data_IF_650854680679
#
_entry.id   IF_650854680679
#
_cell.length_a   1.000
_cell.length_b   1.000
_cell.length_c   1.000
_cell.angle_alpha   90.00
_cell.angle_beta   90.00
_cell.angle_gamma   90.00
#
_symmetry.space_group_name_H-M   'P 1'
#
loop_
_entity.id
_entity.type
_entity.pdbx_description
1 polymer ?
2 non-polymer ?
3 non-polymer ?
4 non-polymer ?
5 water ?
#
# COMPACT_ATOMS: atom_id res chain seq x y z
N UNK A 11 -18.95 2.68 5.17
CA UNK A 11 -20.10 2.02 5.81
C UNK A 11 -21.42 2.24 5.03
N UNK A 12 -22.54 1.65 5.49
CA UNK A 12 -23.88 1.75 4.88
C UNK A 12 -23.82 0.96 3.51
N UNK A 13 -24.20 1.54 2.34
CA UNK A 13 -24.16 0.82 1.07
C UNK A 13 -22.76 0.67 0.46
N UNK A 14 -21.70 0.91 1.26
CA UNK A 14 -20.31 0.77 0.84
C UNK A 14 -19.88 -0.73 0.82
N UNK A 15 -18.81 -1.09 0.05
CA UNK A 15 -18.30 -2.48 0.03
C UNK A 15 -17.72 -2.83 1.39
N UNK A 16 -17.63 -4.11 1.71
CA UNK A 16 -17.10 -4.57 2.99
C UNK A 16 -15.58 -4.31 3.06
N UNK A 17 -14.86 -4.52 1.94
CA UNK A 17 -13.41 -4.30 1.85
C UNK A 17 -13.18 -3.19 0.83
N UNK A 18 -12.45 -2.13 1.19
CA UNK A 18 -12.14 -1.05 0.26
C UNK A 18 -10.64 -0.92 0.23
N UNK A 19 -10.05 -1.06 -0.96
CA UNK A 19 -8.60 -1.00 -1.12
C UNK A 19 -8.22 0.06 -2.12
N UNK A 20 -7.17 0.83 -1.85
CA UNK A 20 -6.65 1.72 -2.87
C UNK A 20 -5.19 1.36 -3.14
N UNK A 21 -4.72 1.73 -4.32
CA UNK A 21 -3.33 1.51 -4.67
C UNK A 21 -2.92 2.64 -5.63
N UNK A 22 -1.61 2.68 -5.89
CA UNK A 22 -1.06 3.62 -6.83
C UNK A 22 -0.11 2.82 -7.74
N UNK A 23 -0.20 3.09 -9.03
CA UNK A 23 0.61 2.39 -10.01
C UNK A 23 0.88 3.38 -11.12
N UNK A 24 2.13 3.38 -11.56
CA UNK A 24 2.66 4.24 -12.59
C UNK A 24 3.64 3.40 -13.41
N UNK A 25 3.28 3.13 -14.64
CA UNK A 25 4.09 2.34 -15.56
C UNK A 25 3.40 1.05 -15.93
N UNK A 26 3.67 0.54 -17.15
CA UNK A 26 3.10 -0.72 -17.66
C UNK A 26 3.41 -1.88 -16.71
N UNK A 27 4.66 -1.94 -16.21
CA UNK A 27 5.08 -3.03 -15.32
C UNK A 27 4.28 -3.01 -14.02
N UNK A 28 4.12 -1.83 -13.40
CA UNK A 28 3.34 -1.75 -12.16
C UNK A 28 1.86 -1.95 -12.37
N UNK A 29 1.35 -1.61 -13.57
CA UNK A 29 -0.06 -1.86 -13.88
C UNK A 29 -0.30 -3.37 -14.08
N UNK A 30 0.66 -4.08 -14.67
CA UNK A 30 0.60 -5.53 -14.86
C UNK A 30 0.51 -6.20 -13.45
N UNK A 31 1.34 -5.72 -12.52
CA UNK A 31 1.33 -6.24 -11.16
C UNK A 31 0.07 -5.83 -10.40
N UNK A 32 -0.48 -4.64 -10.66
CA UNK A 32 -1.69 -4.16 -10.01
C UNK A 32 -2.89 -5.05 -10.33
N UNK A 33 -3.02 -5.51 -11.59
CA UNK A 33 -4.11 -6.43 -11.94
C UNK A 33 -3.92 -7.77 -11.16
N UNK A 34 -2.69 -8.25 -11.06
CA UNK A 34 -2.36 -9.47 -10.32
C UNK A 34 -2.73 -9.31 -8.84
N UNK A 35 -2.38 -8.17 -8.23
CA UNK A 35 -2.73 -7.89 -6.84
C UNK A 35 -4.24 -7.99 -6.63
N UNK A 36 -5.03 -7.34 -7.51
CA UNK A 36 -6.47 -7.35 -7.43
C UNK A 36 -7.03 -8.77 -7.58
N UNK A 37 -6.50 -9.57 -8.52
CA UNK A 37 -6.96 -10.95 -8.70
C UNK A 37 -6.65 -11.76 -7.41
N UNK A 38 -5.47 -11.55 -6.81
CA UNK A 38 -5.13 -12.27 -5.57
C UNK A 38 -6.07 -11.92 -4.40
N UNK A 39 -6.51 -10.67 -4.29
CA UNK A 39 -7.46 -10.28 -3.24
C UNK A 39 -8.79 -11.03 -3.45
N UNK A 40 -9.32 -11.00 -4.70
CA UNK A 40 -10.63 -11.59 -4.94
C UNK A 40 -10.61 -13.12 -4.82
N UNK A 41 -9.51 -13.79 -5.12
CA UNK A 41 -9.41 -15.24 -4.96
C UNK A 41 -9.42 -15.66 -3.46
N UNK A 42 -9.19 -14.71 -2.54
CA UNK A 42 -9.09 -15.01 -1.12
C UNK A 42 -10.18 -14.43 -0.27
N UNK A 43 -11.27 -13.92 -0.84
CA UNK A 43 -12.38 -13.41 -0.06
C UNK A 43 -13.70 -13.60 -0.80
N UNK A 44 -14.76 -13.77 -0.01
CA UNK A 44 -16.13 -13.79 -0.46
C UNK A 44 -16.85 -12.49 -0.07
N UNK A 45 -16.19 -11.60 0.68
CA UNK A 45 -16.76 -10.33 1.05
C UNK A 45 -16.75 -9.40 -0.18
N UNK A 46 -17.60 -8.39 -0.16
CA UNK A 46 -17.68 -7.45 -1.27
C UNK A 46 -16.44 -6.56 -1.22
N UNK A 47 -15.89 -6.27 -2.41
CA UNK A 47 -14.67 -5.46 -2.51
C UNK A 47 -14.85 -4.34 -3.50
N UNK A 48 -14.31 -3.17 -3.15
CA UNK A 48 -14.26 -2.01 -4.05
C UNK A 48 -12.81 -1.54 -4.09
N UNK A 49 -12.27 -1.41 -5.31
CA UNK A 49 -10.91 -0.89 -5.51
C UNK A 49 -10.99 0.59 -5.90
N UNK A 50 -10.12 1.40 -5.32
CA UNK A 50 -10.06 2.82 -5.59
C UNK A 50 -8.72 3.15 -6.24
N UNK A 51 -8.74 3.89 -7.35
CA UNK A 51 -7.53 4.19 -8.09
C UNK A 51 -7.19 5.66 -8.13
N UNK A 52 -5.90 5.98 -7.99
CA UNK A 52 -5.42 7.34 -8.12
C UNK A 52 -5.26 7.49 -9.63
N UNK A 53 -6.30 8.07 -10.25
CA UNK A 53 -6.55 8.14 -11.67
C UNK A 53 -5.42 8.70 -12.56
N UNK A 54 -4.86 9.83 -12.21
CA UNK A 54 -3.95 10.56 -13.10
C UNK A 54 -2.65 9.84 -13.46
N UNK A 55 -2.23 8.83 -12.69
CA UNK A 55 -1.00 8.09 -12.97
C UNK A 55 -1.20 6.89 -13.88
N UNK A 56 -2.44 6.47 -14.12
CA UNK A 56 -2.71 5.28 -14.89
C UNK A 56 -2.73 5.54 -16.40
N UNK A 57 -2.43 4.51 -17.16
CA UNK A 57 -2.44 4.56 -18.62
C UNK A 57 -3.88 4.45 -19.12
N UNK A 58 -4.16 4.99 -20.32
CA UNK A 58 -5.52 4.82 -20.87
C UNK A 58 -5.92 3.37 -21.04
N UNK A 59 -4.97 2.48 -21.41
CA UNK A 59 -5.34 1.07 -21.61
C UNK A 59 -5.71 0.38 -20.29
N UNK A 60 -5.08 0.76 -19.18
CA UNK A 60 -5.40 0.16 -17.90
C UNK A 60 -6.80 0.56 -17.50
N UNK A 61 -7.10 1.88 -17.60
CA UNK A 61 -8.40 2.41 -17.24
C UNK A 61 -9.51 1.83 -18.14
N UNK A 62 -9.19 1.50 -19.39
CA UNK A 62 -10.17 0.87 -20.28
C UNK A 62 -10.41 -0.61 -19.92
N UNK A 63 -9.39 -1.28 -19.37
CA UNK A 63 -9.49 -2.68 -18.99
C UNK A 63 -10.15 -2.91 -17.63
N UNK A 64 -10.08 -1.93 -16.70
CA UNK A 64 -10.67 -2.05 -15.35
C UNK A 64 -12.14 -2.58 -15.36
N UNK A 65 -13.07 -2.11 -16.24
CA UNK A 65 -14.44 -2.69 -16.21
C UNK A 65 -14.49 -4.17 -16.55
N UNK A 66 -13.55 -4.65 -17.37
CA UNK A 66 -13.47 -6.06 -17.72
C UNK A 66 -12.98 -6.86 -16.52
N UNK A 67 -11.97 -6.33 -15.79
CA UNK A 67 -11.50 -6.97 -14.55
C UNK A 67 -12.63 -7.02 -13.54
N UNK A 68 -13.38 -5.91 -13.39
CA UNK A 68 -14.46 -5.77 -12.44
C UNK A 68 -15.58 -6.76 -12.67
N UNK A 69 -15.95 -6.98 -13.94
CA UNK A 69 -17.00 -7.93 -14.28
C UNK A 69 -16.53 -9.39 -14.14
N UNK A 70 -15.26 -9.68 -14.42
CA UNK A 70 -14.72 -11.03 -14.35
C UNK A 70 -14.50 -11.47 -12.92
N UNK A 71 -13.94 -10.59 -12.09
CA UNK A 71 -13.64 -10.90 -10.71
C UNK A 71 -14.73 -10.49 -9.71
N UNK A 72 -15.74 -9.76 -10.16
CA UNK A 72 -16.83 -9.34 -9.31
C UNK A 72 -16.51 -8.32 -8.24
N UNK A 73 -15.91 -7.20 -8.64
CA UNK A 73 -15.63 -6.10 -7.71
C UNK A 73 -16.13 -4.80 -8.26
N UNK A 74 -16.36 -3.83 -7.39
CA UNK A 74 -16.71 -2.47 -7.77
C UNK A 74 -15.40 -1.66 -7.81
N UNK A 75 -15.42 -0.48 -8.44
CA UNK A 75 -14.26 0.38 -8.48
C UNK A 75 -14.62 1.84 -8.65
N UNK A 76 -13.69 2.72 -8.31
CA UNK A 76 -13.89 4.15 -8.47
C UNK A 76 -12.57 4.83 -8.75
N UNK A 77 -12.58 5.78 -9.70
CA UNK A 77 -11.38 6.54 -10.03
C UNK A 77 -11.42 7.83 -9.22
N UNK A 78 -10.34 8.16 -8.51
CA UNK A 78 -10.28 9.42 -7.77
C UNK A 78 -9.23 10.33 -8.43
N UNK A 79 -9.61 11.60 -8.71
CA UNK A 79 -8.70 12.57 -9.33
C UNK A 79 -8.60 13.78 -8.39
N UNK A 80 -7.57 13.81 -7.53
CA UNK A 80 -7.42 14.90 -6.58
C UNK A 80 -6.22 15.78 -6.95
N UNK A 81 -6.42 17.10 -6.99
CA UNK A 81 -5.34 18.02 -7.37
C UNK A 81 -4.49 18.43 -6.19
N UNK A 82 -3.15 18.38 -6.34
CA UNK A 82 -2.22 18.78 -5.30
C UNK A 82 -2.45 20.26 -4.95
N UNK A 83 -2.76 20.55 -3.66
CA UNK A 83 -3.02 21.95 -3.26
C UNK A 83 -1.84 22.87 -3.55
N UNK A 84 -2.13 24.06 -4.12
CA UNK A 84 -1.07 25.02 -4.47
C UNK A 84 -0.18 25.44 -3.32
N UNK A 85 -0.72 25.53 -2.10
CA UNK A 85 0.07 25.95 -0.95
C UNK A 85 1.13 24.91 -0.52
N UNK A 86 0.83 23.63 -0.75
CA UNK A 86 1.60 22.50 -0.28
C UNK A 86 2.81 22.24 -1.15
N UNK A 87 4.00 22.14 -0.54
CA UNK A 87 5.25 21.90 -1.26
C UNK A 87 5.14 20.75 -2.25
N UNK A 88 5.39 21.00 -3.55
CA UNK A 88 5.25 19.94 -4.56
C UNK A 88 6.55 19.11 -4.69
N UNK A 89 6.44 17.94 -5.30
CA UNK A 89 7.53 17.01 -5.49
C UNK A 89 7.79 16.96 -6.98
N UNK A 90 8.95 17.43 -7.42
CA UNK A 90 9.30 17.42 -8.84
C UNK A 90 9.60 16.00 -9.36
N UNK A 91 10.02 15.07 -8.49
CA UNK A 91 10.30 13.69 -8.92
C UNK A 91 8.97 12.91 -8.89
N UNK A 92 8.61 12.25 -10.01
CA UNK A 92 7.34 11.50 -10.10
C UNK A 92 7.17 10.47 -8.99
N UNK A 93 8.24 9.74 -8.62
CA UNK A 93 8.16 8.75 -7.54
C UNK A 93 7.73 9.38 -6.22
N UNK A 94 8.29 10.54 -5.90
CA UNK A 94 7.96 11.25 -4.67
C UNK A 94 6.55 11.85 -4.72
N UNK A 95 6.10 12.28 -5.90
CA UNK A 95 4.73 12.80 -6.04
C UNK A 95 3.74 11.66 -5.80
N UNK A 96 4.03 10.47 -6.32
CA UNK A 96 3.19 9.29 -6.11
C UNK A 96 3.17 8.93 -4.62
N UNK A 97 4.32 8.97 -3.96
CA UNK A 97 4.40 8.72 -2.52
C UNK A 97 3.55 9.75 -1.74
N UNK A 98 3.53 11.00 -2.21
CA UNK A 98 2.69 12.03 -1.60
C UNK A 98 1.21 11.64 -1.68
N UNK A 99 0.79 11.10 -2.82
CA UNK A 99 -0.59 10.67 -3.00
C UNK A 99 -0.99 9.49 -2.09
N UNK A 100 -0.02 8.70 -1.64
CA UNK A 100 -0.30 7.59 -0.73
C UNK A 100 -0.60 8.09 0.67
N UNK A 101 0.13 9.14 1.15
CA UNK A 101 0.06 9.50 2.56
C UNK A 101 -0.54 10.88 2.90
N UNK A 102 -0.47 11.85 1.98
CA UNK A 102 -0.90 13.22 2.35
C UNK A 102 -2.38 13.54 2.23
N UNK A 103 -3.15 12.77 1.48
CA UNK A 103 -4.53 13.10 1.15
C UNK A 103 -5.56 12.06 1.58
N UNK A 104 -5.28 11.30 2.64
CA UNK A 104 -6.18 10.20 3.05
C UNK A 104 -7.60 10.66 3.41
N UNK A 105 -7.73 11.87 3.95
CA UNK A 105 -9.02 12.45 4.31
C UNK A 105 -9.78 13.10 3.15
N UNK A 106 -9.11 13.40 2.02
CA UNK A 106 -9.78 14.10 0.91
C UNK A 106 -9.95 13.24 -0.35
N UNK A 107 -9.28 12.09 -0.46
CA UNK A 107 -9.42 11.23 -1.62
C UNK A 107 -10.75 10.47 -1.61
N UNK A 108 -11.25 10.14 -0.42
CA UNK A 108 -12.40 9.27 -0.31
C UNK A 108 -13.63 10.01 0.23
N UNK A 109 -14.82 9.52 -0.11
CA UNK A 109 -16.04 10.19 0.39
C UNK A 109 -16.17 10.09 1.90
N UNK A 110 -16.86 11.08 2.50
CA UNK A 110 -17.09 11.10 3.93
C UNK A 110 -17.89 9.85 4.40
N UNK A 111 -18.62 9.21 3.50
CA UNK A 111 -19.40 8.02 3.83
C UNK A 111 -18.54 6.74 3.97
N UNK A 112 -17.26 6.78 3.49
CA UNK A 112 -16.38 5.61 3.60
C UNK A 112 -15.68 5.63 4.97
N UNK A 113 -15.85 4.56 5.75
CA UNK A 113 -15.31 4.50 7.09
C UNK A 113 -13.89 3.92 7.18
N UNK A 114 -13.49 3.13 6.19
CA UNK A 114 -12.18 2.48 6.22
C UNK A 114 -11.68 2.18 4.84
N UNK A 115 -10.36 2.32 4.65
CA UNK A 115 -9.74 1.96 3.39
C UNK A 115 -8.36 1.40 3.70
N UNK A 116 -7.93 0.47 2.87
CA UNK A 116 -6.63 -0.15 3.04
C UNK A 116 -5.77 0.16 1.82
N UNK A 117 -4.52 0.58 2.03
CA UNK A 117 -3.60 0.73 0.92
C UNK A 117 -2.92 -0.65 0.74
N UNK A 118 -2.89 -1.17 -0.47
CA UNK A 118 -2.16 -2.41 -0.80
C UNK A 118 -1.27 -2.04 -1.99
N UNK A 119 0.04 -2.29 -1.87
CA UNK A 119 0.97 -1.95 -2.94
C UNK A 119 0.67 -2.72 -4.22
N UNK A 120 0.91 -2.10 -5.40
CA UNK A 120 0.61 -2.72 -6.69
C UNK A 120 1.36 -4.03 -6.91
N UNK A 121 2.56 -4.13 -6.34
CA UNK A 121 3.41 -5.31 -6.48
C UNK A 121 3.19 -6.33 -5.34
N UNK A 122 2.02 -6.33 -4.70
CA UNK A 122 1.75 -7.28 -3.63
C UNK A 122 1.00 -8.49 -4.13
N UNK A 123 1.14 -9.62 -3.41
CA UNK A 123 0.37 -10.81 -3.66
C UNK A 123 -0.32 -11.11 -2.34
N UNK A 124 -1.64 -11.10 -2.36
CA UNK A 124 -2.47 -11.36 -1.20
C UNK A 124 -2.79 -12.86 -1.08
N UNK A 125 -2.66 -13.40 0.16
CA UNK A 125 -2.93 -14.83 0.47
C UNK A 125 -3.87 -14.94 1.68
N UNK A 126 -4.73 -13.95 1.89
CA UNK A 126 -5.62 -13.92 3.03
C UNK A 126 -6.90 -13.18 2.66
N UNK A 127 -7.92 -13.32 3.51
CA UNK A 127 -9.16 -12.58 3.38
C UNK A 127 -8.87 -11.19 3.93
N UNK A 128 -8.90 -10.17 3.06
CA UNK A 128 -8.62 -8.80 3.48
C UNK A 128 -9.64 -8.26 4.50
N UNK A 129 -10.84 -8.91 4.63
CA UNK A 129 -11.79 -8.49 5.67
C UNK A 129 -11.20 -8.74 7.08
N UNK A 130 -10.23 -9.65 7.22
CA UNK A 130 -9.54 -9.84 8.52
C UNK A 130 -8.81 -8.54 8.92
N UNK A 131 -8.32 -7.76 7.94
CA UNK A 131 -7.66 -6.50 8.24
C UNK A 131 -8.68 -5.43 8.56
N UNK A 132 -9.85 -5.45 7.87
CA UNK A 132 -10.93 -4.53 8.19
C UNK A 132 -11.36 -4.69 9.66
N UNK A 133 -11.46 -5.96 10.09
CA UNK A 133 -11.86 -6.30 11.47
C UNK A 133 -10.78 -6.21 12.53
N UNK A 134 -9.51 -5.98 12.13
CA UNK A 134 -8.42 -5.93 13.10
C UNK A 134 -8.59 -4.75 14.04
N UNK A 135 -8.47 -4.96 15.36
CA UNK A 135 -8.64 -3.83 16.29
C UNK A 135 -7.44 -2.87 16.25
N UNK A 136 -7.74 -1.58 16.11
CA UNK A 136 -6.74 -0.52 16.06
C UNK A 136 -6.55 0.22 17.38
N UNK A 137 -7.35 -0.10 18.42
CA UNK A 137 -7.19 0.53 19.73
C UNK A 137 -7.12 2.07 19.69
N UNK A 138 -7.94 2.67 18.84
CA UNK A 138 -8.01 4.12 18.73
C UNK A 138 -7.07 4.73 17.70
N UNK A 139 -6.15 3.93 17.10
CA UNK A 139 -5.22 4.49 16.12
C UNK A 139 -5.93 4.79 14.84
N UNK A 140 -5.60 5.92 14.19
CA UNK A 140 -6.23 6.23 12.91
C UNK A 140 -5.74 5.31 11.77
N UNK A 141 -4.56 4.69 11.95
CA UNK A 141 -4.06 3.75 10.93
C UNK A 141 -3.15 2.71 11.53
N UNK A 142 -3.01 1.58 10.80
CA UNK A 142 -2.19 0.46 11.19
C UNK A 142 -1.27 0.02 10.07
N UNK A 143 -0.01 -0.22 10.41
CA UNK A 143 1.04 -0.63 9.46
C UNK A 143 1.81 -1.80 10.07
N UNK A 144 2.36 -2.70 9.22
CA UNK A 144 3.19 -3.79 9.71
C UNK A 144 4.59 -3.23 9.97
N UNK A 145 5.32 -3.84 10.93
CA UNK A 145 6.69 -3.42 11.15
C UNK A 145 7.62 -4.00 10.08
N UNK A 146 8.78 -3.40 9.95
CA UNK A 146 9.83 -3.94 9.10
C UNK A 146 10.35 -5.19 9.80
N UNK A 147 10.48 -6.30 9.07
CA UNK A 147 10.99 -7.55 9.67
C UNK A 147 12.42 -7.35 10.16
N UNK A 148 12.75 -8.01 11.27
CA UNK A 148 14.13 -8.13 11.73
C UNK A 148 14.63 -9.59 11.52
N UNK A 149 13.76 -10.53 11.07
CA UNK A 149 14.09 -11.94 11.02
C UNK A 149 15.21 -12.34 10.07
N UNK A 150 15.45 -11.61 8.95
CA UNK A 150 16.58 -11.95 8.08
C UNK A 150 17.82 -11.28 8.64
N UNK A 151 18.54 -12.01 9.52
CA UNK A 151 19.71 -11.46 10.22
C UNK A 151 20.80 -10.98 9.27
N UNK A 152 20.98 -11.64 8.11
CA UNK A 152 22.03 -11.25 7.15
C UNK A 152 21.88 -9.86 6.57
N UNK A 153 20.66 -9.29 6.64
CA UNK A 153 20.41 -7.96 6.10
C UNK A 153 20.50 -6.81 7.11
N UNK A 154 21.02 -7.07 8.33
CA UNK A 154 21.10 -6.05 9.39
C UNK A 154 21.81 -4.76 8.99
N UNK A 155 22.87 -4.85 8.19
CA UNK A 155 23.60 -3.67 7.73
C UNK A 155 22.78 -2.74 6.85
N UNK A 156 21.70 -3.25 6.24
CA UNK A 156 20.82 -2.44 5.41
C UNK A 156 19.61 -1.87 6.19
N UNK A 157 19.41 -2.27 7.45
CA UNK A 157 18.31 -1.76 8.28
C UNK A 157 18.73 -0.40 8.82
N UNK A 158 18.56 0.65 7.99
CA UNK A 158 18.96 2.02 8.32
C UNK A 158 18.27 2.57 9.59
N UNK A 159 17.06 2.06 9.89
CA UNK A 159 16.25 2.47 11.02
C UNK A 159 16.77 1.93 12.37
N UNK A 160 17.71 0.98 12.35
CA UNK A 160 18.25 0.41 13.57
C UNK A 160 19.48 1.17 14.12
N UNK A 161 19.99 2.16 13.39
CA UNK A 161 21.16 2.96 13.82
C UNK A 161 20.91 4.46 13.47
N UNK A 162 21.81 5.34 13.89
CA UNK A 162 21.75 6.76 13.57
C UNK A 162 20.57 7.55 14.07
N UNK A 163 20.11 8.50 13.26
CA UNK A 163 19.02 9.39 13.65
C UNK A 163 17.70 8.57 13.87
N UNK A 164 17.36 7.56 13.04
CA UNK A 164 16.12 6.77 13.30
C UNK A 164 16.14 6.02 14.62
N UNK A 165 17.26 5.36 14.98
CA UNK A 165 17.33 4.61 16.24
C UNK A 165 17.15 5.54 17.44
N UNK A 166 17.72 6.75 17.36
CA UNK A 166 17.60 7.71 18.45
C UNK A 166 16.18 8.25 18.53
N UNK A 167 15.61 8.60 17.38
CA UNK A 167 14.28 9.17 17.28
C UNK A 167 13.18 8.21 17.74
N UNK A 168 13.26 6.95 17.30
CA UNK A 168 12.20 5.97 17.55
C UNK A 168 12.08 5.52 19.00
N UNK A 169 13.17 5.56 19.77
CA UNK A 169 13.12 5.16 21.20
C UNK A 169 12.52 3.74 21.39
N UNK A 170 12.90 2.84 20.51
CA UNK A 170 12.43 1.46 20.59
C UNK A 170 11.12 1.17 19.86
N UNK A 171 10.47 2.21 19.33
CA UNK A 171 9.23 2.03 18.55
C UNK A 171 9.60 1.32 17.25
N UNK A 172 8.65 0.56 16.67
CA UNK A 172 8.92 -0.06 15.39
C UNK A 172 9.02 0.97 14.27
N UNK A 173 9.81 0.63 13.26
CA UNK A 173 9.89 1.37 12.01
C UNK A 173 9.00 0.53 11.07
N UNK A 174 7.87 1.09 10.66
CA UNK A 174 6.85 0.41 9.87
C UNK A 174 7.04 0.50 8.36
N UNK A 175 6.71 -0.56 7.64
CA UNK A 175 6.81 -0.58 6.18
C UNK A 175 5.51 0.00 5.61
N UNK A 176 5.60 0.82 4.54
CA UNK A 176 4.46 1.50 3.95
C UNK A 176 3.78 0.75 2.80
N UNK A 177 4.16 -0.52 2.57
CA UNK A 177 3.59 -1.31 1.49
C UNK A 177 2.13 -1.65 1.70
N UNK A 178 1.68 -1.69 2.95
CA UNK A 178 0.31 -2.04 3.28
C UNK A 178 -0.08 -1.26 4.54
N UNK A 179 -1.30 -0.72 4.55
CA UNK A 179 -1.77 -0.03 5.75
C UNK A 179 -3.26 0.09 5.77
N UNK A 180 -3.87 -0.06 6.95
CA UNK A 180 -5.31 0.10 7.08
C UNK A 180 -5.57 1.46 7.70
N UNK A 181 -6.50 2.23 7.13
CA UNK A 181 -6.82 3.57 7.63
C UNK A 181 -8.28 3.58 8.10
N UNK A 182 -8.49 3.87 9.36
CA UNK A 182 -9.85 3.99 9.89
C UNK A 182 -10.16 5.47 9.58
N UNK A 183 -10.80 5.73 8.44
CA UNK A 183 -11.10 7.06 7.93
C UNK A 183 -11.97 7.84 8.89
N UNK A 184 -12.91 7.17 9.64
CA UNK A 184 -13.68 7.94 10.63
C UNK A 184 -12.78 8.48 11.71
N UNK A 185 -11.84 7.68 12.22
CA UNK A 185 -10.91 8.10 13.27
C UNK A 185 -9.82 9.07 12.76
N UNK A 186 -9.38 8.87 11.52
CA UNK A 186 -8.40 9.72 10.85
C UNK A 186 -9.03 11.14 10.74
N UNK A 187 -10.30 11.23 10.30
CA UNK A 187 -11.03 12.51 10.18
C UNK A 187 -11.30 13.09 11.56
N UNK A 188 -11.69 12.24 12.54
CA UNK A 188 -11.93 12.67 13.92
C UNK A 188 -10.68 13.33 14.50
N UNK A 189 -9.48 12.85 14.11
CA UNK A 189 -8.23 13.37 14.64
C UNK A 189 -7.54 14.49 13.84
N UNK A 190 -8.09 14.94 12.70
CA UNK A 190 -7.39 15.94 11.85
C UNK A 190 -6.01 15.44 11.40
N UNK A 191 -5.83 14.09 11.31
CA UNK A 191 -4.54 13.53 10.95
C UNK A 191 -4.05 13.99 9.59
N UNK A 192 -4.96 14.15 8.65
CA UNK A 192 -4.63 14.63 7.31
C UNK A 192 -4.07 16.03 7.32
N UNK A 193 -4.76 16.97 8.02
CA UNK A 193 -4.25 18.35 8.10
C UNK A 193 -2.90 18.40 8.79
N UNK A 194 -2.72 17.60 9.86
CA UNK A 194 -1.46 17.54 10.59
C UNK A 194 -0.32 16.88 9.80
N UNK A 195 -0.63 15.84 9.01
CA UNK A 195 0.41 15.19 8.21
C UNK A 195 0.86 16.17 7.11
N UNK A 196 -0.10 16.86 6.43
CA UNK A 196 0.25 17.85 5.40
C UNK A 196 1.10 18.98 5.99
N UNK A 197 0.77 19.47 7.19
CA UNK A 197 1.51 20.57 7.80
C UNK A 197 2.94 20.18 8.22
N UNK A 198 3.14 18.97 8.80
CA UNK A 198 4.47 18.49 9.17
C UNK A 198 5.27 18.16 7.94
N UNK A 199 4.65 17.60 6.90
CA UNK A 199 5.34 17.30 5.64
C UNK A 199 5.82 18.62 5.01
N UNK A 200 4.93 19.65 5.00
CA UNK A 200 5.26 20.93 4.40
C UNK A 200 6.46 21.57 5.09
N UNK A 201 6.50 21.54 6.43
CA UNK A 201 7.64 22.07 7.17
C UNK A 201 8.91 21.23 6.99
N UNK A 202 8.81 19.89 7.11
CA UNK A 202 9.98 19.03 6.98
C UNK A 202 10.61 19.11 5.60
N UNK A 203 9.78 19.11 4.55
CA UNK A 203 10.25 19.07 3.16
C UNK A 203 10.95 20.36 2.71
N UNK A 204 11.05 21.39 3.57
CA UNK A 204 11.85 22.58 3.25
C UNK A 204 13.35 22.16 3.12
N UNK A 205 13.76 21.08 3.81
CA UNK A 205 15.07 20.45 3.67
C UNK A 205 14.88 19.37 2.60
N UNK A 206 15.52 19.50 1.42
CA UNK A 206 15.34 18.48 0.36
C UNK A 206 15.90 17.10 0.68
N UNK A 207 16.75 16.97 1.72
CA UNK A 207 17.30 15.69 2.13
C UNK A 207 16.37 14.94 3.12
N UNK A 208 15.36 15.63 3.69
CA UNK A 208 14.43 15.04 4.66
C UNK A 208 13.41 14.15 3.93
N UNK A 209 12.80 13.22 4.68
CA UNK A 209 11.79 12.30 4.18
C UNK A 209 12.25 11.55 2.94
N UNK A 210 13.45 10.92 3.01
CA UNK A 210 13.97 10.16 1.87
C UNK A 210 12.97 9.14 1.31
N UNK A 211 12.27 8.42 2.20
CA UNK A 211 11.25 7.44 1.83
C UNK A 211 9.96 8.13 2.27
N UNK A 212 9.49 9.11 1.51
CA UNK A 212 8.37 10.00 1.86
C UNK A 212 7.15 9.30 2.48
N UNK A 213 6.59 8.29 1.80
CA UNK A 213 5.38 7.58 2.24
C UNK A 213 5.56 6.82 3.55
N UNK A 214 6.79 6.37 3.81
CA UNK A 214 7.15 5.55 4.96
C UNK A 214 7.68 6.38 6.14
N UNK A 215 8.59 7.30 5.85
CA UNK A 215 9.18 8.15 6.88
C UNK A 215 8.18 9.05 7.57
N UNK A 216 7.25 9.65 6.84
CA UNK A 216 6.28 10.57 7.44
C UNK A 216 5.43 9.92 8.56
N UNK A 217 4.71 8.79 8.33
CA UNK A 217 3.95 8.19 9.43
C UNK A 217 4.83 7.69 10.58
N UNK A 218 6.03 7.17 10.27
CA UNK A 218 6.97 6.73 11.31
C UNK A 218 7.47 7.90 12.16
N UNK A 219 7.64 9.06 11.54
CA UNK A 219 8.05 10.30 12.21
C UNK A 219 6.93 10.79 13.11
N UNK A 220 5.69 10.73 12.63
CA UNK A 220 4.52 11.23 13.37
C UNK A 220 3.92 10.26 14.38
N UNK A 221 4.47 9.04 14.54
CA UNK A 221 3.81 8.01 15.36
C UNK A 221 3.69 8.30 16.87
N UNK A 222 4.39 9.31 17.39
CA UNK A 222 4.20 9.68 18.80
C UNK A 222 2.94 10.53 18.99
N UNK A 223 2.45 11.23 17.94
CA UNK A 223 1.28 12.10 18.07
C UNK A 223 0.10 11.68 17.20
N UNK A 224 0.34 10.88 16.13
CA UNK A 224 -0.67 10.30 15.27
C UNK A 224 -0.36 8.81 15.41
N UNK A 225 -1.03 8.15 16.37
CA UNK A 225 -0.66 6.75 16.65
C UNK A 225 -0.76 5.79 15.47
N UNK A 226 0.14 4.81 15.49
CA UNK A 226 0.11 3.70 14.53
C UNK A 226 -0.22 2.46 15.34
N UNK A 227 -1.19 1.66 14.87
CA UNK A 227 -1.46 0.36 15.46
C UNK A 227 -0.46 -0.56 14.72
N UNK A 228 0.51 -1.14 15.44
CA UNK A 228 1.49 -2.03 14.80
C UNK A 228 0.79 -3.35 14.47
N UNK A 229 0.63 -3.64 13.18
CA UNK A 229 -0.05 -4.85 12.75
C UNK A 229 0.80 -6.09 13.05
N UNK A 230 0.16 -7.25 13.25
CA UNK A 230 0.93 -8.51 13.32
C UNK A 230 1.94 -8.62 12.17
N UNK A 231 3.15 -9.08 12.45
CA UNK A 231 4.20 -9.18 11.45
C UNK A 231 3.79 -9.96 10.20
N UNK A 232 2.94 -10.95 10.40
CA UNK A 232 2.47 -11.78 9.29
C UNK A 232 1.66 -11.00 8.24
N UNK A 233 1.22 -9.76 8.55
CA UNK A 233 0.49 -8.98 7.56
C UNK A 233 1.34 -8.58 6.34
N UNK A 234 2.67 -8.51 6.51
CA UNK A 234 3.52 -8.10 5.38
C UNK A 234 4.84 -8.83 5.43
N UNK A 235 5.09 -9.67 4.42
CA UNK A 235 6.36 -10.39 4.30
C UNK A 235 7.04 -9.96 3.03
N UNK A 236 8.31 -9.56 3.13
CA UNK A 236 9.17 -9.22 2.00
C UNK A 236 10.45 -10.01 2.18
N UNK A 237 10.93 -10.66 1.12
CA UNK A 237 12.14 -11.46 1.20
C UNK A 237 13.35 -10.70 1.64
N UNK A 238 13.47 -9.44 1.24
CA UNK A 238 14.62 -8.61 1.62
C UNK A 238 14.86 -8.57 3.12
N UNK A 239 13.77 -8.45 3.91
CA UNK A 239 13.92 -8.29 5.36
C UNK A 239 13.46 -9.48 6.18
N UNK A 240 12.65 -10.35 5.61
CA UNK A 240 12.00 -11.42 6.32
C UNK A 240 12.55 -12.79 5.98
N UNK A 241 12.68 -13.63 7.01
CA UNK A 241 13.25 -14.97 6.87
C UNK A 241 12.38 -15.89 6.02
N UNK A 242 12.99 -16.91 5.39
CA UNK A 242 12.24 -17.92 4.64
C UNK A 242 11.27 -18.66 5.53
N UNK A 243 11.66 -18.94 6.79
CA UNK A 243 10.83 -19.66 7.76
C UNK A 243 9.47 -19.00 8.01
N UNK A 244 9.44 -17.67 7.97
CA UNK A 244 8.20 -16.95 8.26
C UNK A 244 7.28 -16.81 7.04
N UNK A 245 7.73 -17.19 5.83
CA UNK A 245 6.88 -17.08 4.64
C UNK A 245 5.57 -17.87 4.74
N UNK A 246 5.60 -19.09 5.34
CA UNK A 246 4.39 -19.90 5.45
C UNK A 246 3.28 -19.22 6.26
N UNK A 247 3.65 -18.32 7.16
CA UNK A 247 2.66 -17.58 7.96
C UNK A 247 2.18 -16.28 7.29
N UNK A 248 2.87 -15.83 6.24
CA UNK A 248 2.56 -14.55 5.57
C UNK A 248 1.16 -14.46 4.98
N UNK A 249 0.44 -13.39 5.37
CA UNK A 249 -0.90 -13.13 4.84
C UNK A 249 -0.79 -12.41 3.47
N UNK A 250 0.25 -11.59 3.28
CA UNK A 250 0.51 -10.87 2.03
C UNK A 250 2.04 -10.88 1.82
N UNK A 251 2.42 -10.85 0.57
CA UNK A 251 3.81 -10.81 0.15
C UNK A 251 4.02 -9.51 -0.61
N UNK A 252 5.10 -8.80 -0.32
CA UNK A 252 5.44 -7.57 -1.00
C UNK A 252 6.73 -7.85 -1.74
N UNK A 253 6.82 -7.43 -3.02
CA UNK A 253 8.06 -7.67 -3.79
C UNK A 253 8.95 -6.48 -3.63
N UNK A 254 9.35 -6.20 -2.38
CA UNK A 254 10.17 -5.03 -2.12
C UNK A 254 11.61 -5.19 -2.61
N UNK A 255 12.20 -4.05 -2.97
CA UNK A 255 13.55 -3.99 -3.50
C UNK A 255 14.57 -4.56 -2.53
N UNK A 256 15.54 -5.31 -3.07
CA UNK A 256 16.61 -5.88 -2.28
C UNK A 256 17.90 -5.11 -2.60
N UNK A 257 18.36 -4.26 -1.66
CA UNK A 257 19.57 -3.47 -1.94
C UNK A 257 20.86 -4.28 -2.07
N UNK A 258 20.85 -5.54 -1.63
CA UNK A 258 22.02 -6.39 -1.72
C UNK A 258 22.14 -7.10 -3.07
N UNK A 259 21.03 -7.65 -3.58
CA UNK A 259 21.06 -8.40 -4.83
C UNK A 259 20.69 -7.56 -6.06
N UNK A 260 19.82 -6.57 -5.88
CA UNK A 260 19.31 -5.74 -6.96
C UNK A 260 18.64 -6.61 -8.06
N UNK A 261 18.05 -7.79 -7.69
CA UNK A 261 17.38 -8.71 -8.62
C UNK A 261 16.19 -8.04 -9.30
N UNK A 262 15.97 -8.25 -10.62
CA UNK A 262 14.82 -7.59 -11.27
C UNK A 262 13.47 -8.00 -10.69
N UNK A 263 12.49 -7.10 -10.85
CA UNK A 263 11.13 -7.20 -10.33
C UNK A 263 10.38 -8.47 -10.76
N UNK A 264 10.34 -8.75 -12.08
CA UNK A 264 9.65 -9.93 -12.61
C UNK A 264 10.37 -11.22 -12.21
N UNK A 265 11.71 -11.17 -12.09
CA UNK A 265 12.47 -12.35 -11.66
C UNK A 265 12.10 -12.70 -10.22
N UNK A 266 12.02 -11.69 -9.31
CA UNK A 266 11.64 -11.84 -7.89
C UNK A 266 10.24 -12.46 -7.84
N UNK A 267 9.30 -11.90 -8.59
CA UNK A 267 7.92 -12.36 -8.60
C UNK A 267 7.79 -13.85 -8.99
N UNK A 268 8.38 -14.25 -10.14
CA UNK A 268 8.28 -15.63 -10.57
C UNK A 268 8.95 -16.60 -9.61
N UNK A 269 10.11 -16.20 -9.08
CA UNK A 269 10.88 -17.07 -8.19
C UNK A 269 10.26 -17.25 -6.82
N UNK A 270 9.77 -16.15 -6.21
CA UNK A 270 9.27 -16.22 -4.84
C UNK A 270 7.87 -16.76 -4.67
N UNK A 271 6.98 -16.40 -5.57
CA UNK A 271 5.56 -16.69 -5.43
C UNK A 271 5.10 -17.70 -6.49
N UNK A 272 4.81 -18.95 -6.10
CA UNK A 272 4.40 -19.96 -7.10
C UNK A 272 3.11 -19.66 -7.86
N UNK A 273 2.17 -18.93 -7.23
CA UNK A 273 0.90 -18.60 -7.86
C UNK A 273 0.95 -17.33 -8.74
N UNK A 274 2.10 -16.62 -8.77
CA UNK A 274 2.24 -15.41 -9.56
C UNK A 274 1.99 -15.66 -11.05
N UNK A 275 2.62 -16.69 -11.65
CA UNK A 275 2.45 -17.01 -13.07
C UNK A 275 1.00 -17.36 -13.36
N UNK A 276 0.34 -18.06 -12.43
CA UNK A 276 -1.07 -18.43 -12.56
C UNK A 276 -1.96 -17.17 -12.67
N UNK A 277 -1.73 -16.15 -11.82
CA UNK A 277 -2.54 -14.92 -11.90
C UNK A 277 -2.19 -14.16 -13.18
N UNK A 278 -0.90 -14.06 -13.51
CA UNK A 278 -0.43 -13.37 -14.71
C UNK A 278 -1.06 -13.97 -15.97
N UNK A 279 -1.04 -15.32 -16.08
CA UNK A 279 -1.62 -16.02 -17.22
C UNK A 279 -3.13 -15.91 -17.27
N UNK A 280 -3.80 -15.85 -16.11
CA UNK A 280 -5.25 -15.73 -15.98
C UNK A 280 -5.72 -14.37 -16.49
N UNK A 281 -4.97 -13.31 -16.14
CA UNK A 281 -5.32 -11.96 -16.58
C UNK A 281 -5.04 -11.80 -18.07
N UNK A 282 -3.95 -12.41 -18.58
CA UNK A 282 -3.63 -12.40 -20.00
C UNK A 282 -4.69 -13.20 -20.79
N UNK A 283 -5.23 -14.29 -20.20
CA UNK A 283 -6.29 -15.09 -20.81
C UNK A 283 -7.57 -14.25 -20.91
N UNK A 284 -7.88 -13.46 -19.86
CA UNK A 284 -9.04 -12.57 -19.83
C UNK A 284 -8.89 -11.48 -20.90
N UNK A 285 -7.66 -10.95 -21.07
CA UNK A 285 -7.37 -9.92 -22.06
C UNK A 285 -7.58 -10.45 -23.48
N UNK A 286 -7.15 -11.69 -23.77
CA UNK A 286 -7.34 -12.32 -25.08
C UNK A 286 -8.83 -12.63 -25.35
N UNK A 287 -9.60 -12.89 -24.30
CA UNK A 287 -11.03 -13.18 -24.39
C UNK A 287 -11.81 -11.92 -24.75
N UNK A 288 -11.41 -10.76 -24.19
CA UNK A 288 -12.05 -9.47 -24.43
C UNK A 288 -11.67 -8.96 -25.83
N UNK A 289 -10.41 -9.15 -26.23
CA UNK A 289 -9.89 -8.72 -27.54
C UNK A 289 -10.59 -9.40 -28.71
N UNK A 290 -10.84 -10.71 -28.62
CA UNK A 290 -11.53 -11.44 -29.68
C UNK A 290 -13.07 -11.34 -29.57
N UNK A 291 -13.60 -10.90 -28.42
CA UNK A 291 -15.04 -10.75 -28.24
C UNK A 291 -15.49 -9.33 -28.55
#
# INVERSE_FOLDING_TARGET
ETGEATKSVSKTEHAEINIFSVASGHLYERMLNIMMASVMHHTNHTVKFWFIEQFLSPSFKDFIPHMAAEYGFKYEMVTYKWPHWLRQQKEKQREIWGYKILFLDVLFPLSLDKVIFVDADQIVRTDMYDLVEHPLDGAPYGFAPMCDSRVEMEGYRFWKTGYWANYLKGKPYHISALYVVDLQRFRELAAGDRLRQQYHALSADPNSLANLDQDLPNHMQFTIPIATLPQEWLWCETWCSDETLKDARTIDLCNNPMTKEPKLDRARRQVPEWTKYDEEIAELARRVREGTKHHHHHH
#
